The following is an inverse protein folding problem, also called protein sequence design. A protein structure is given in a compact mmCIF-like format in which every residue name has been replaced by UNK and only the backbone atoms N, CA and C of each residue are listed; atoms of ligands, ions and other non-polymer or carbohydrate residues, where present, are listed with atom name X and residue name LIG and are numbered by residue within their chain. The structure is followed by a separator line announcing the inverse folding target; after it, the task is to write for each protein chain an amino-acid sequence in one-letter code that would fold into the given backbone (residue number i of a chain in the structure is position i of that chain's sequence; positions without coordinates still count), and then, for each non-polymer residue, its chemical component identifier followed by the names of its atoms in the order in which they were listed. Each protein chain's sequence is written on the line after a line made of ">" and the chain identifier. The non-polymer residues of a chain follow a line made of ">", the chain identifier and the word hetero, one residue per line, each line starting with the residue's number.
data_IF_083940117394
#
_entry.id   IF_083940117394
#
_cell.length_a   1.000
_cell.length_b   1.000
_cell.length_c   1.000
_cell.angle_alpha   90.00
_cell.angle_beta   90.00
_cell.angle_gamma   90.00
#
_symmetry.space_group_name_H-M   'P 1'
#
loop_
_entity.id
_entity.type
_entity.pdbx_description
1 polymer ?
#
# COMPACT_ATOMS: atom_id res chain seq x y z
N UNK A 1 4.56 -9.59 34.14
CA UNK A 1 3.40 -8.52 35.00
C UNK A 1 2.98 -7.64 34.10
N UNK A 2 1.60 -7.48 34.19
CA UNK A 2 1.09 -6.02 33.43
C UNK A 2 1.78 -4.54 33.79
N UNK A 3 1.74 -4.25 32.94
CA UNK A 3 2.29 -2.70 32.86
C UNK A 3 1.53 -1.98 31.71
N UNK A 4 1.60 -0.38 32.10
CA UNK A 4 0.71 0.57 31.54
C UNK A 4 2.39 1.57 31.20
N UNK A 5 2.42 1.79 29.80
CA UNK A 5 3.32 2.73 29.49
C UNK A 5 3.00 4.54 29.92
N UNK A 6 4.08 4.88 30.83
CA UNK A 6 3.82 5.88 31.21
C UNK A 6 4.58 7.02 29.93
N UNK A 7 5.60 6.82 29.64
CA UNK A 7 6.38 7.57 28.47
C UNK A 7 7.07 6.74 27.68
N UNK A 8 7.31 6.65 26.21
CA UNK A 8 8.20 5.72 25.41
C UNK A 8 9.47 6.92 24.86
N UNK A 9 10.20 6.50 24.60
CA UNK A 9 12.00 7.31 24.02
C UNK A 9 11.96 6.53 22.68
N UNK A 10 12.08 7.02 21.71
CA UNK A 10 11.85 6.21 20.41
C UNK A 10 13.34 6.44 19.85
N UNK A 11 14.07 7.03 20.37
CA UNK A 11 15.71 7.48 20.33
C UNK A 11 16.38 6.54 20.99
N UNK A 12 16.27 5.71 22.01
CA UNK A 12 16.94 4.59 22.94
C UNK A 12 15.95 3.77 22.25
N UNK A 13 14.82 3.93 22.08
CA UNK A 13 13.72 2.63 22.34
C UNK A 13 13.26 2.18 23.99
N UNK A 14 13.54 2.62 24.49
CA UNK A 14 12.98 2.59 26.09
C UNK A 14 11.43 3.09 26.32
N UNK A 15 10.97 2.78 27.54
CA UNK A 15 9.71 2.84 28.18
C UNK A 15 9.98 2.99 29.26
N UNK A 16 9.06 3.64 30.32
CA UNK A 16 8.91 4.47 31.86
C UNK A 16 7.34 3.47 31.82
N UNK A 17 7.90 2.75 32.47
CA UNK A 17 5.88 1.95 32.91
C UNK A 17 5.58 1.61 34.04
N UNK A 18 4.40 2.04 34.44
CA UNK A 18 3.58 1.71 35.93
C UNK A 18 3.74 0.35 35.74
N UNK A 19 3.80 -0.50 36.54
CA UNK A 19 3.60 -1.69 36.93
C UNK A 19 1.82 -1.69 37.57
N UNK A 20 1.08 -2.95 36.95
CA UNK A 20 -0.27 -2.41 36.95
C UNK A 20 -0.80 -3.10 37.70
N UNK A 21 -0.28 -3.71 38.31
CA UNK A 21 -0.36 -4.95 40.02
C UNK A 21 -0.13 -3.67 41.09
N UNK A 22 -0.85 -3.76 42.25
CA UNK A 22 -0.27 -3.02 43.28
C UNK A 22 0.02 -4.36 44.48
N UNK A 23 0.98 -3.94 44.93
CA UNK A 23 1.37 -4.14 46.55
C UNK A 23 0.72 -4.29 47.37
N UNK A 24 0.36 -4.88 48.76
CA UNK A 24 -0.91 -4.99 49.57
C UNK A 24 0.58 -4.77 50.89
N UNK A 25 0.30 -4.01 51.22
CA UNK A 25 0.99 -3.53 52.92
C UNK A 25 -0.44 -4.17 53.87
N UNK A 26 -0.28 -4.57 54.88
CA UNK A 26 -1.29 -5.03 55.77
C UNK A 26 -1.40 -3.67 56.87
N UNK A 27 -0.86 -2.68 56.81
CA UNK A 27 -0.40 -1.48 57.59
C UNK A 27 -1.35 -0.58 57.04
N UNK A 28 -0.36 -0.40 55.49
CA UNK A 28 -0.72 0.91 54.49
C UNK A 28 -1.72 0.63 53.67
N UNK A 29 -2.14 -0.51 53.76
CA UNK A 29 -3.21 -0.96 52.67
C UNK A 29 -2.36 -0.76 50.37
N UNK A 30 -2.76 -1.27 49.71
CA UNK A 30 -2.57 -1.13 48.25
C UNK A 30 -2.04 -0.18 47.82
N UNK A 31 -0.52 -0.18 47.47
CA UNK A 31 0.27 1.03 46.96
C UNK A 31 0.98 0.48 45.93
N UNK A 32 1.11 1.06 44.88
CA UNK A 32 1.90 1.31 43.59
C UNK A 32 3.43 0.97 43.57
N UNK A 33 3.63 -0.32 42.84
CA UNK A 33 4.76 -0.65 42.65
C UNK A 33 5.90 0.68 42.18
N UNK A 34 7.04 0.92 42.60
CA UNK A 34 7.60 2.16 41.97
C UNK A 34 7.63 1.99 40.22
N UNK A 35 7.80 2.85 39.40
CA UNK A 35 7.97 2.87 38.12
C UNK A 35 8.97 2.46 37.42
N UNK A 36 9.32 1.59 36.34
CA UNK A 36 10.32 1.17 35.50
C UNK A 36 10.58 2.32 35.08
N UNK A 37 11.86 2.37 35.17
CA UNK A 37 12.33 3.33 33.85
C UNK A 37 13.44 2.85 33.06
N UNK A 38 13.95 3.30 31.63
CA UNK A 38 14.55 2.91 31.13
C UNK A 38 14.05 1.63 30.31
N UNK A 39 13.36 1.03 30.52
CA UNK A 39 12.98 -0.35 30.35
C UNK A 39 12.94 -0.86 28.84
N UNK A 40 13.37 -1.57 28.03
CA UNK A 40 13.78 -1.55 26.99
C UNK A 40 12.47 -2.22 26.16
N UNK A 41 12.33 -2.04 25.23
CA UNK A 41 10.33 -2.27 24.47
C UNK A 41 11.10 -3.46 23.54
N UNK A 42 10.41 -4.26 23.42
CA UNK A 42 10.63 -5.35 22.48
C UNK A 42 9.64 -4.87 21.27
N UNK A 43 10.01 -5.41 20.09
CA UNK A 43 9.23 -5.51 18.55
C UNK A 43 9.88 -6.78 18.24
N UNK A 44 8.63 -7.40 17.88
CA UNK A 44 8.80 -9.05 16.93
C UNK A 44 9.44 -8.51 15.90
N UNK A 45 10.82 -9.23 15.38
CA UNK A 45 12.04 -9.25 14.57
C UNK A 45 12.82 -10.19 14.38
N UNK A 46 13.73 -10.58 13.34
CA UNK A 46 14.92 -11.31 13.54
C UNK A 46 15.49 -10.86 12.44
N UNK A 47 16.90 -11.07 11.93
CA UNK A 47 18.03 -10.27 11.13
C UNK A 47 17.83 -9.10 10.77
N UNK A 48 17.95 -8.47 9.42
CA UNK A 48 17.79 -7.47 9.48
C UNK A 48 15.84 -6.82 9.42
N UNK A 49 14.88 -7.71 9.50
CA UNK A 49 13.91 -7.47 9.27
C UNK A 49 12.99 -7.44 11.29
N UNK A 50 12.03 -6.30 11.01
CA UNK A 50 11.80 -6.13 12.61
C UNK A 50 9.73 -5.69 11.98
N UNK A 51 8.45 -6.10 12.94
CA UNK A 51 7.20 -5.51 13.02
C UNK A 51 7.45 -4.18 13.69
N UNK A 52 7.70 -3.38 13.86
CA UNK A 52 7.40 -1.98 14.35
C UNK A 52 6.59 -1.34 14.64
N UNK A 53 5.90 -0.74 16.28
CA UNK A 53 4.40 -0.08 15.83
C UNK A 53 4.67 1.37 16.80
N UNK A 54 4.17 2.27 16.79
CA UNK A 54 3.78 3.54 17.61
C UNK A 54 3.61 2.88 19.03
N UNK A 55 4.39 2.88 19.78
CA UNK A 55 4.04 2.88 21.39
C UNK A 55 4.00 4.69 22.06
N UNK A 56 2.70 4.57 23.03
CA UNK A 56 2.22 5.38 22.98
C UNK A 56 2.09 5.32 24.66
N UNK A 57 1.80 6.72 25.47
CA UNK A 57 1.15 6.66 26.90
C UNK A 57 -0.12 5.83 26.95
N UNK A 58 -0.91 5.58 28.06
CA UNK A 58 -1.60 4.61 28.41
C UNK A 58 -1.34 3.46 27.29
N UNK A 59 -0.66 3.12 26.68
CA UNK A 59 -0.59 1.27 26.28
C UNK A 59 -0.42 0.44 27.16
N UNK A 60 -0.95 -0.31 26.98
CA UNK A 60 -0.87 -1.78 28.30
C UNK A 60 0.28 -2.76 27.33
N UNK A 61 0.85 -3.19 28.26
CA UNK A 61 2.07 -3.98 28.15
C UNK A 61 2.27 -4.74 29.11
N UNK A 62 3.31 -6.35 28.84
CA UNK A 62 3.94 -7.22 29.44
C UNK A 62 5.23 -6.82 29.76
N UNK A 63 5.45 -7.02 31.17
CA UNK A 63 6.80 -6.44 31.49
C UNK A 63 7.14 -8.00 32.05
N UNK A 64 8.74 -8.43 31.43
CA UNK A 64 8.95 -9.64 31.68
C UNK A 64 10.74 -8.98 32.43
N UNK A 65 10.81 -9.81 33.68
CA UNK A 65 11.82 -8.90 34.45
C UNK A 65 13.01 -10.68 34.09
N UNK A 66 14.64 -10.14 34.22
CA UNK A 66 15.95 -10.76 34.09
C UNK A 66 15.91 -11.23 35.08
N UNK A 67 16.57 -12.69 35.35
CA UNK A 67 16.77 -12.98 36.22
C UNK A 67 18.00 -12.52 37.26
N UNK A 68 18.78 -11.20 36.26
CA UNK A 68 20.30 -10.85 36.64
C UNK A 68 19.84 -9.64 35.90
N UNK A 69 21.00 -8.41 36.52
CA UNK A 69 21.32 -7.10 36.14
C UNK A 69 21.86 -7.37 34.42
N UNK A 70 20.76 -6.10 33.36
CA UNK A 70 20.77 -5.91 32.42
C UNK A 70 21.55 -4.69 32.00
N UNK A 71 22.23 -4.26 32.75
CA UNK A 71 22.78 -2.83 32.66
C UNK A 71 23.68 -2.76 31.40
N UNK A 72 25.10 -3.83 31.86
CA UNK A 72 25.71 -3.68 30.68
C UNK A 72 25.42 -3.99 29.61
N UNK A 73 24.99 -5.08 29.55
CA UNK A 73 23.90 -5.98 27.88
C UNK A 73 22.97 -4.30 27.64
N UNK A 74 22.23 -3.97 28.11
CA UNK A 74 21.76 -2.88 27.40
C UNK A 74 22.26 -1.68 27.08
N UNK A 75 23.43 -1.21 27.79
CA UNK A 75 24.44 -0.28 27.12
C UNK A 75 25.54 -0.77 26.21
N UNK A 76 25.79 -1.85 25.93
CA UNK A 76 27.27 -2.36 24.69
C UNK A 76 26.42 -3.38 24.21
N UNK A 77 25.91 -4.58 24.28
CA UNK A 77 24.92 -5.61 23.83
C UNK A 77 26.23 -6.70 24.24
N UNK A 78 26.45 -7.78 23.41
CA UNK A 78 26.83 -8.66 23.46
C UNK A 78 26.88 -9.52 24.89
N UNK A 79 27.88 -10.70 24.56
CA UNK A 79 27.63 -11.55 26.14
C UNK A 79 28.25 -10.27 27.53
N UNK A 80 27.66 -10.03 28.50
CA UNK A 80 28.41 -9.35 29.62
C UNK A 80 28.23 -10.07 31.01
N UNK A 81 29.10 -9.43 31.51
CA UNK A 81 28.75 -9.78 33.47
C UNK A 81 27.74 -8.93 33.73
N UNK A 82 26.98 -9.24 34.71
CA UNK A 82 25.89 -8.01 35.42
C UNK A 82 26.91 -7.26 36.34
N UNK A 83 26.10 -6.00 36.11
CA UNK A 83 26.69 -4.57 36.43
C UNK A 83 26.84 -5.03 38.41
N UNK A 84 25.48 -4.91 38.91
CA UNK A 84 25.62 -5.49 40.11
C UNK A 84 24.72 -7.08 40.49
N UNK A 85 25.03 -7.26 41.47
CA UNK A 85 24.42 -8.85 41.81
C UNK A 85 23.04 -8.92 42.16
N UNK A 86 22.26 -7.83 41.79
CA UNK A 86 20.97 -8.08 42.28
C UNK A 86 19.97 -9.03 41.14
N UNK A 87 18.78 -9.90 41.98
CA UNK A 87 18.19 -11.14 41.08
C UNK A 87 16.61 -10.68 41.40
N UNK A 88 16.37 -10.94 40.12
CA UNK A 88 14.52 -10.39 39.57
C UNK A 88 14.17 -8.66 40.11
N UNK A 89 15.39 -8.29 40.15
CA UNK A 89 14.43 -6.82 40.06
C UNK A 89 14.03 -6.23 39.03
N UNK A 90 12.80 -5.43 39.72
CA UNK A 90 12.19 -4.47 38.85
C UNK A 90 12.55 -3.48 37.93
N UNK A 91 14.00 -3.10 38.09
CA UNK A 91 14.38 -2.58 37.27
C UNK A 91 15.18 -3.65 36.00
N UNK A 92 15.27 -4.27 36.04
CA UNK A 92 15.90 -5.49 34.87
C UNK A 92 14.65 -5.97 34.32
N UNK A 93 13.38 -5.26 33.37
CA UNK A 93 12.64 -5.36 33.06
C UNK A 93 12.98 -5.23 31.44
N UNK A 94 11.92 -5.84 30.65
CA UNK A 94 11.51 -5.69 29.21
C UNK A 94 10.12 -5.92 29.05
N UNK A 95 9.79 -5.05 28.32
CA UNK A 95 7.88 -4.21 27.88
C UNK A 95 7.97 -5.13 26.50
N UNK A 96 6.49 -5.73 25.91
CA UNK A 96 6.36 -6.05 25.15
C UNK A 96 4.91 -5.58 25.09
N UNK A 97 4.39 -4.37 24.06
CA UNK A 97 3.26 -4.30 23.75
C UNK A 97 1.96 -5.04 22.88
N UNK A 98 0.87 -4.97 23.19
CA UNK A 98 -0.40 -5.68 22.89
C UNK A 98 -0.80 -6.38 23.06
N UNK A 99 -0.57 -6.63 24.61
CA UNK A 99 -1.18 -7.32 25.33
C UNK A 99 -2.25 -6.28 26.36
N UNK A 100 -3.40 -7.27 26.15
CA UNK A 100 -4.96 -5.88 26.35
C UNK A 100 -5.82 -6.10 27.49
N UNK A 101 -6.13 -5.54 28.33
CA UNK A 101 -7.17 -5.97 29.44
C UNK A 101 -8.84 -5.55 28.85
N UNK A 102 -9.82 -6.55 29.33
CA UNK A 102 -10.73 -6.61 28.94
C UNK A 102 -11.50 -5.07 28.59
N UNK A 103 -11.23 -4.25 29.30
CA UNK A 103 -11.94 -2.84 28.20
C UNK A 103 -11.34 -2.25 27.62
N UNK A 104 -10.24 -2.57 27.13
CA UNK A 104 -9.29 -2.48 25.72
C UNK A 104 -9.25 -3.49 24.99
N UNK A 105 -9.66 -4.58 24.90
CA UNK A 105 -9.64 -5.82 24.05
C UNK A 105 -9.65 -5.29 22.50
N UNK A 106 -9.42 -6.10 21.60
CA UNK A 106 -9.18 -6.20 20.20
C UNK A 106 -10.65 -6.46 20.15
N UNK A 107 -11.49 -5.84 18.78
CA UNK A 107 -13.09 -5.90 18.55
C UNK A 107 -12.55 -6.59 17.11
N UNK A 108 -13.87 -7.17 16.29
CA UNK A 108 -14.28 -7.55 15.14
C UNK A 108 -13.03 -8.43 14.99
N UNK A 109 -12.04 -9.51 15.51
CA UNK A 109 -11.35 -10.05 15.52
C UNK A 109 -11.17 -11.48 13.96
N UNK A 110 -10.39 -11.69 13.19
CA UNK A 110 -11.11 -12.39 12.28
C UNK A 110 -9.98 -13.49 12.42
N UNK A 111 -10.78 -15.15 12.45
CA UNK A 111 -10.16 -15.95 12.49
C UNK A 111 -9.83 -17.25 11.34
N UNK A 112 -10.27 -16.82 10.02
CA UNK A 112 -10.02 -17.33 9.18
C UNK A 112 -8.14 -16.78 8.64
N UNK A 113 -7.35 -15.65 9.26
CA UNK A 113 -6.10 -15.95 8.59
C UNK A 113 -5.31 -14.95 9.35
N UNK A 114 -4.50 -13.99 9.68
CA UNK A 114 -3.58 -13.20 9.91
C UNK A 114 -3.77 -11.94 9.52
N UNK A 115 -3.92 -11.06 10.04
CA UNK A 115 -4.23 -9.20 9.85
C UNK A 115 -3.44 -8.97 10.28
N UNK A 116 -2.75 -7.59 9.62
CA UNK A 116 -2.15 -6.52 10.29
C UNK A 116 -2.94 -4.91 10.25
N UNK A 117 -3.39 -4.69 11.31
CA UNK A 117 -4.42 -3.59 10.80
C UNK A 117 -4.76 -2.36 12.15
N UNK A 118 -5.36 -1.53 12.18
CA UNK A 118 -5.26 -0.36 12.62
C UNK A 118 -6.24 -1.28 14.18
N UNK A 119 -6.63 -0.87 15.35
CA UNK A 119 -7.26 -0.95 16.42
C UNK A 119 -9.09 -0.96 15.86
N UNK A 120 -9.33 0.44 14.75
CA UNK A 120 -11.03 0.40 14.29
C UNK A 120 -11.10 -0.52 13.17
N UNK A 121 -9.89 -1.35 12.94
CA UNK A 121 -9.98 -2.01 11.63
C UNK A 121 -10.30 -1.12 10.44
N UNK A 122 -9.83 0.25 10.37
CA UNK A 122 -10.53 0.72 9.24
C UNK A 122 -9.90 0.57 7.65
N UNK A 123 -8.05 0.49 8.27
CA UNK A 123 -7.28 -0.06 7.59
C UNK A 123 -6.32 -1.41 7.90
N UNK A 124 -6.29 -2.09 6.95
CA UNK A 124 -5.40 -3.92 7.30
C UNK A 124 -5.00 -4.26 5.65
N UNK A 125 -3.93 -5.23 5.97
CA UNK A 125 -3.73 -6.14 5.32
C UNK A 125 -4.20 -7.43 6.02
N UNK A 126 -4.97 -8.26 5.43
CA UNK A 126 -5.01 -9.90 5.82
C UNK A 126 -4.55 -10.75 4.82
N UNK A 127 -3.99 -11.97 5.31
CA UNK A 127 -4.02 -12.80 4.45
C UNK A 127 -4.49 -14.40 4.86
N UNK A 128 -5.20 -14.57 3.81
CA UNK A 128 -6.10 -15.72 4.44
C UNK A 128 -5.71 -16.86 2.86
N UNK A 129 -6.17 -18.36 3.51
CA UNK A 129 -5.48 -19.15 2.27
C UNK A 129 -5.93 -18.49 0.86
N UNK A 130 -5.02 -18.56 0.02
CA UNK A 130 -5.14 -18.04 -1.33
C UNK A 130 -5.69 -16.71 -1.48
N UNK A 131 -5.86 -15.73 -0.85
CA UNK A 131 -6.24 -14.26 -0.71
C UNK A 131 -5.15 -13.40 0.12
N UNK A 132 -4.84 -12.56 -0.36
CA UNK A 132 -4.25 -11.44 0.39
C UNK A 132 -5.57 -10.02 -0.02
N UNK A 133 -6.29 -9.65 1.18
CA UNK A 133 -7.34 -8.06 1.32
C UNK A 133 -6.36 -7.02 1.61
N UNK A 134 -6.31 -6.26 1.15
CA UNK A 134 -6.07 -4.63 1.39
C UNK A 134 -6.96 -3.79 1.26
N UNK A 135 -7.15 -3.40 2.44
CA UNK A 135 -8.27 -2.02 2.93
C UNK A 135 -7.57 -0.90 3.48
N UNK A 136 -7.78 -0.06 2.68
CA UNK A 136 -6.98 1.66 1.94
C UNK A 136 -6.63 1.56 1.46
N UNK A 137 -5.93 3.04 1.31
CA UNK A 137 -5.05 3.94 0.17
C UNK A 137 -3.95 3.44 -0.12
N UNK A 138 -3.60 2.79 -1.04
CA UNK A 138 -1.98 2.37 -1.41
C UNK A 138 -1.34 3.40 -2.01
N UNK A 139 -0.39 3.81 -1.40
CA UNK A 139 0.57 4.55 -1.87
C UNK A 139 2.39 3.70 -2.17
N UNK A 140 2.51 3.34 -3.48
CA UNK A 140 3.72 2.56 -3.95
C UNK A 140 4.48 3.69 -4.71
N UNK A 141 6.04 3.60 -3.81
CA UNK A 141 7.16 4.30 -4.77
C UNK A 141 7.98 3.18 -4.95
N UNK A 142 8.10 2.83 -5.96
CA UNK A 142 8.74 1.92 -7.00
C UNK A 142 8.07 1.10 -7.99
N UNK A 143 8.86 0.08 -8.49
CA UNK A 143 8.22 -0.37 -9.83
C UNK A 143 7.34 -1.68 -8.96
N UNK A 144 6.31 -1.91 -10.04
CA UNK A 144 5.17 -2.76 -9.84
C UNK A 144 5.13 -3.84 -10.74
N UNK A 145 5.78 -5.29 -10.54
CA UNK A 145 5.30 -6.05 -11.76
C UNK A 145 3.99 -6.87 -11.34
N UNK A 146 3.52 -7.14 -12.46
CA UNK A 146 2.10 -8.17 -11.86
C UNK A 146 2.11 -9.11 -12.99
N UNK A 147 1.91 -10.42 -12.84
CA UNK A 147 1.56 -11.20 -13.98
C UNK A 147 0.06 -12.32 -13.51
N UNK A 148 -0.53 -11.71 -14.68
CA UNK A 148 -2.31 -12.16 -14.43
C UNK A 148 -3.09 -11.31 -14.76
N UNK A 149 -4.08 -11.14 -14.63
CA UNK A 149 -5.15 -10.49 -14.71
C UNK A 149 -5.41 -9.26 -13.61
N UNK A 150 -5.66 -7.79 -14.44
CA UNK A 150 -5.89 -7.09 -13.57
C UNK A 150 -7.42 -6.56 -13.86
N UNK A 151 -8.21 -6.10 -12.63
CA UNK A 151 -9.31 -5.82 -12.75
C UNK A 151 -9.47 -4.59 -11.97
N UNK A 152 -9.80 -3.42 -12.49
CA UNK A 152 -10.04 -2.48 -12.11
C UNK A 152 -11.57 -1.77 -12.36
N UNK A 153 -11.81 -0.71 -10.93
CA UNK A 153 -13.09 -0.57 -11.41
C UNK A 153 -12.87 1.17 -10.29
N UNK A 154 -13.08 2.12 -11.06
CA UNK A 154 -12.86 3.73 -11.01
C UNK A 154 -11.74 4.14 -12.10
N UNK A 155 -11.58 5.21 -11.89
CA UNK A 155 -10.69 6.13 -12.99
C UNK A 155 -9.04 5.80 -12.86
N UNK A 156 -8.37 5.73 -13.77
CA UNK A 156 -6.79 5.75 -14.43
C UNK A 156 -6.45 6.66 -14.40
N UNK A 157 -5.27 7.58 -14.03
CA UNK A 157 -4.64 8.79 -14.37
C UNK A 157 -3.30 8.03 -14.48
N UNK A 158 -2.65 8.31 -15.48
CA UNK A 158 -1.55 7.57 -15.55
C UNK A 158 -0.62 8.74 -16.36
N UNK A 159 0.76 9.14 -15.95
CA UNK A 159 1.44 10.27 -16.21
C UNK A 159 2.89 9.77 -17.32
N UNK A 160 3.11 10.03 -18.23
CA UNK A 160 4.11 9.18 -18.99
C UNK A 160 3.56 8.63 -19.98
N UNK A 161 4.28 7.75 -20.79
CA UNK A 161 4.41 6.30 -21.69
C UNK A 161 3.22 5.11 -21.32
N UNK A 162 2.71 4.59 -21.69
CA UNK A 162 1.96 3.58 -21.91
C UNK A 162 2.23 2.20 -23.17
N UNK A 163 2.77 1.29 -23.01
CA UNK A 163 2.97 -0.02 -24.07
C UNK A 163 1.74 -0.69 -23.74
N UNK A 164 1.13 -1.00 -25.02
CA UNK A 164 0.03 -2.14 -24.62
C UNK A 164 0.22 -3.05 -25.92
N UNK A 165 0.57 -4.37 -26.02
CA UNK A 165 0.57 -5.12 -26.80
C UNK A 165 -0.47 -6.20 -26.73
N UNK A 166 -0.88 -6.38 -28.05
CA UNK A 166 -2.39 -7.19 -28.04
C UNK A 166 -3.27 -6.33 -28.70
N UNK A 167 -4.17 -6.34 -28.38
CA UNK A 167 -5.92 -6.21 -28.62
C UNK A 167 -6.17 -5.26 -28.22
N UNK A 168 -6.95 -3.80 -28.09
CA UNK A 168 -7.81 -2.63 -26.97
C UNK A 168 -8.64 -2.55 -27.29
N UNK A 169 -9.85 -3.19 -26.51
CA UNK A 169 -11.35 -2.78 -26.75
C UNK A 169 -11.46 -1.62 -26.13
N UNK A 170 -12.35 -0.02 -26.35
CA UNK A 170 -12.90 0.87 -25.62
C UNK A 170 -14.18 0.63 -26.15
N UNK A 171 -15.27 1.06 -24.50
CA UNK A 171 -16.60 1.21 -25.10
C UNK A 171 -16.32 2.77 -24.31
N UNK A 172 -16.63 3.70 -25.44
CA UNK A 172 -17.36 5.12 -24.98
C UNK A 172 -16.20 5.86 -25.65
N UNK A 173 -16.22 7.34 -25.35
CA UNK A 173 -15.37 8.20 -26.63
C UNK A 173 -13.68 8.54 -26.19
N UNK A 174 -12.79 8.69 -26.98
CA UNK A 174 -11.66 8.31 -27.27
C UNK A 174 -11.15 10.11 -27.52
N UNK A 175 -10.54 10.65 -27.06
CA UNK A 175 -9.80 11.96 -26.59
C UNK A 175 -8.71 12.16 -27.13
N UNK A 176 -7.93 12.44 -28.51
CA UNK A 176 -6.29 12.45 -28.39
C UNK A 176 -5.89 13.75 -28.73
N UNK A 177 -5.42 14.26 -28.28
CA UNK A 177 -4.86 16.07 -28.57
C UNK A 177 -3.22 15.61 -29.22
N UNK A 178 -2.71 14.60 -29.45
CA UNK A 178 -1.22 14.78 -29.79
C UNK A 178 -1.99 13.64 -31.78
N UNK A 179 -1.06 13.58 -32.35
CA UNK A 179 -1.26 12.41 -33.45
C UNK A 179 -1.40 11.31 -33.46
N UNK A 180 -2.55 10.83 -34.25
CA UNK A 180 -2.88 9.37 -34.11
C UNK A 180 -1.74 8.47 -35.75
N UNK A 181 -1.14 7.69 -35.33
CA UNK A 181 -0.16 6.65 -36.05
C UNK A 181 -1.01 5.15 -36.11
N UNK A 182 -1.48 5.13 -37.30
CA UNK A 182 -1.89 3.63 -37.42
C UNK A 182 -1.31 3.37 -38.42
N UNK A 183 -0.38 2.34 -38.32
CA UNK A 183 0.69 1.57 -38.97
C UNK A 183 0.13 0.61 -40.15
N UNK A 184 -0.73 0.04 -39.46
CA UNK A 184 -1.80 -1.12 -40.10
C UNK A 184 -3.03 -0.55 -40.66
N UNK A 185 -3.36 1.15 -41.17
CA UNK A 185 -4.10 1.48 -41.52
C UNK A 185 -5.49 1.75 -40.36
N UNK A 186 -6.56 2.99 -40.46
CA UNK A 186 -7.20 3.19 -39.84
C UNK A 186 -8.52 2.71 -40.58
N UNK A 187 -9.35 1.65 -39.85
CA UNK A 187 -10.96 1.26 -40.22
C UNK A 187 -11.81 2.22 -39.70
N UNK A 188 -13.46 2.67 -39.95
CA UNK A 188 -14.00 3.00 -39.29
C UNK A 188 -15.42 2.91 -39.96
N UNK A 189 -15.97 2.03 -39.01
CA UNK A 189 -17.16 1.41 -39.58
C UNK A 189 -18.40 1.71 -38.67
N UNK A 190 -19.72 1.56 -39.28
CA UNK A 190 -21.04 2.39 -37.86
C UNK A 190 -21.24 3.60 -38.06
N UNK A 191 -22.10 4.05 -37.05
CA UNK A 191 -22.75 5.04 -36.78
C UNK A 191 -22.82 6.42 -37.95
N UNK A 192 -22.21 7.30 -37.79
CA UNK A 192 -22.22 8.90 -38.36
C UNK A 192 -21.02 8.47 -39.49
N UNK A 193 -20.24 7.64 -39.02
CA UNK A 193 -18.79 7.10 -40.23
C UNK A 193 -17.63 8.15 -39.18
N UNK A 194 -16.76 8.79 -40.72
CA UNK A 194 -15.69 9.72 -39.90
C UNK A 194 -15.68 11.31 -40.54
N UNK A 195 -16.14 11.79 -39.50
CA UNK A 195 -16.11 13.48 -39.78
C UNK A 195 -14.84 14.29 -40.08
N UNK A 196 -13.90 14.64 -41.00
CA UNK A 196 -12.82 15.47 -41.11
C UNK A 196 -13.06 16.79 -41.15
N UNK A 197 -12.35 17.65 -40.27
CA UNK A 197 -12.30 19.31 -40.33
C UNK A 197 -10.65 19.62 -40.20
N UNK A 198 -10.69 20.30 -41.25
CA UNK A 198 -9.29 20.38 -42.15
C UNK A 198 -8.82 19.75 -43.09
N UNK A 199 -7.58 19.70 -43.51
CA UNK A 199 -7.34 19.07 -44.93
C UNK A 199 -7.19 17.71 -44.37
N UNK A 200 -7.31 16.79 -45.57
CA UNK A 200 -6.97 15.56 -45.81
C UNK A 200 -6.01 15.40 -47.27
N UNK A 201 -4.47 14.72 -46.60
CA UNK A 201 -3.53 14.48 -47.49
C UNK A 201 -4.07 12.98 -47.92
N UNK A 202 -3.92 12.35 -49.30
CA UNK A 202 -4.03 10.95 -49.63
C UNK A 202 -2.51 10.66 -50.44
N UNK A 203 -1.73 10.21 -50.25
CA UNK A 203 -0.51 10.20 -50.96
C UNK A 203 -0.75 8.40 -51.42
N UNK A 204 -0.05 7.85 -52.33
CA UNK A 204 0.20 7.09 -53.05
C UNK A 204 -1.19 5.96 -52.73
N UNK A 205 -2.70 6.87 -52.99
CA UNK A 205 -3.74 5.70 -52.54
C UNK A 205 -4.51 6.76 -53.51
N UNK A 206 -6.00 6.07 -53.35
CA UNK A 206 -7.64 6.59 -54.04
C UNK A 206 -8.34 6.67 -52.85
N UNK A 207 -9.49 7.93 -53.30
CA UNK A 207 -10.03 7.98 -52.21
C UNK A 207 -11.77 7.32 -53.33
N UNK A 208 -12.57 6.09 -52.54
CA UNK A 208 -13.66 5.47 -53.59
C UNK A 208 -14.96 5.51 -52.43
N UNK A 209 -15.71 6.14 -53.06
CA UNK A 209 -17.90 6.04 -52.67
C UNK A 209 -17.71 5.26 -53.62
N UNK A 210 -18.63 4.64 -53.46
CA UNK A 210 -19.20 2.91 -54.13
C UNK A 210 -18.36 2.78 -55.26
N UNK A 211 -17.21 2.39 -55.08
CA UNK A 211 -16.46 1.48 -55.75
C UNK A 211 -16.03 2.95 -56.79
N UNK A 212 -16.20 4.31 -56.78
CA UNK A 212 -15.63 5.25 -57.77
C UNK A 212 -14.58 5.87 -57.44
N UNK A 213 -13.38 6.19 -58.05
CA UNK A 213 -12.30 6.97 -57.61
C UNK A 213 -13.29 7.99 -57.69
N UNK A 214 -12.30 8.29 -56.63
CA UNK A 214 -11.82 10.27 -56.87
C UNK A 214 -10.88 11.06 -57.52
N UNK A 215 -10.15 10.23 -57.66
CA UNK A 215 -9.02 10.53 -58.37
C UNK A 215 -8.80 10.35 -60.02
N UNK A 216 -9.45 9.35 -60.79
CA UNK A 216 -9.33 8.84 -61.64
C UNK A 216 -10.99 8.66 -61.98
N UNK A 217 -12.36 9.93 -61.42
CA UNK A 217 -13.59 10.03 -61.80
C UNK A 217 -13.67 10.68 -63.77
N UNK A 218 -14.56 10.54 -64.24
CA UNK A 218 -14.66 11.51 -65.44
C UNK A 218 -16.36 11.53 -65.50
N UNK A 219 -16.59 12.63 -65.82
CA UNK A 219 -18.02 13.22 -66.58
C UNK A 219 -18.72 12.50 -68.19
N UNK A 220 -19.68 12.13 -68.26
CA UNK A 220 -20.39 12.19 -69.66
C UNK A 220 -20.52 13.94 -70.32
N UNK A 221 -19.56 14.38 -71.18
CA UNK A 221 -19.69 15.78 -71.32
C UNK A 221 -21.00 15.97 -72.47
N UNK A 222 -22.13 16.72 -72.36
CA UNK A 222 -23.01 17.18 -73.38
C UNK A 222 -22.82 16.39 -74.85
N UNK A 223 -21.65 16.35 -75.78
CA UNK A 223 -21.29 15.71 -76.50
C UNK A 223 -21.21 14.23 -77.30
N UNK A 224 -21.12 13.66 -75.66
CA UNK A 224 -21.06 12.19 -75.35
C UNK A 224 -20.11 12.04 -75.27
N UNK A 225 -18.61 12.87 -75.08
CA UNK A 225 -17.54 12.25 -74.70
C UNK A 225 -17.06 12.24 -72.72
N UNK A 226 -16.22 11.98 -72.39
CA UNK A 226 -15.79 12.12 -71.27
C UNK A 226 -14.70 12.93 -70.95
N UNK A 227 -14.66 13.86 -69.80
CA UNK A 227 -14.26 14.68 -69.68
C UNK A 227 -12.69 14.19 -69.03
N UNK A 228 -11.95 14.90 -69.50
CA UNK A 228 -10.12 14.03 -68.65
C UNK A 228 -10.49 13.54 -67.34
N UNK A 229 -9.18 13.12 -66.95
CA UNK A 229 -9.14 12.93 -65.75
C UNK A 229 -9.34 14.16 -64.52
N UNK A 230 -9.18 14.17 -63.68
CA UNK A 230 -8.82 15.08 -62.76
C UNK A 230 -7.42 15.30 -62.35
N UNK A 231 -6.82 16.40 -62.83
CA UNK A 231 -5.13 16.78 -62.36
C UNK A 231 -5.29 17.03 -60.71
#
# INVERSE_FOLDING_TARGET
>A
MPGIIASFDQDTQTASVQPAIQRIFTEKGPVNLPLCVDVPVAFPGGGDFFLTFPVKKDDECILFFSERCIDFWHAKGGVQLPAEYRLHDLSDAFAQVGVNSQPKKLTALQMDGAELRTRSRSTYIRLTEGTIYVKGNIIHDGNTTQTGNVTQTGNITQTGSMTLTGDTTRTGTTTTSGVITGAGGLAVSGGAGAAVSGNMAITGGDVTADGKSIKNHHHVEHDGYNTGNTV
#
